data_IF_772316827593
#
_entry.id   IF_772316827593
#
_cell.length_a   1.000
_cell.length_b   1.000
_cell.length_c   1.000
_cell.angle_alpha   90.00
_cell.angle_beta   90.00
_cell.angle_gamma   90.00
#
_symmetry.space_group_name_H-M   'P 1'
#
loop_
_entity.id
_entity.type
_entity.pdbx_description
1 polymer ?
#
# COMPACT_ATOMS: atom_id res chain seq x y z
N UNK A 1 6.13 -22.19 5.55
CA UNK A 1 6.57 -21.50 4.98
C UNK A 1 5.90 -20.17 5.06
N UNK A 2 6.52 -19.48 6.14
CA UNK A 2 5.11 -17.70 6.48
C UNK A 2 5.02 -17.04 5.22
N UNK A 3 3.77 -16.73 4.59
CA UNK A 3 3.82 -16.80 3.29
C UNK A 3 4.19 -15.19 3.46
N UNK A 4 4.89 -14.34 2.37
CA UNK A 4 5.80 -13.30 2.37
C UNK A 4 4.85 -12.26 1.92
N UNK A 5 4.91 -10.75 2.53
CA UNK A 5 4.13 -9.74 2.32
C UNK A 5 3.74 -9.52 0.31
N UNK A 6 5.04 -9.46 0.02
CA UNK A 6 4.82 -9.17 -1.39
C UNK A 6 4.88 -10.26 -2.30
N UNK A 7 4.54 -11.31 -1.77
CA UNK A 7 4.33 -12.76 -2.61
C UNK A 7 2.96 -12.46 -2.75
N UNK A 8 2.26 -12.16 -1.10
CA UNK A 8 0.68 -12.34 -1.29
C UNK A 8 0.07 -11.11 -2.13
N UNK A 9 0.70 -9.75 -2.31
CA UNK A 9 0.21 -8.84 -3.36
C UNK A 9 0.22 -9.23 -4.65
N UNK A 10 1.34 -10.10 -4.72
CA UNK A 10 1.32 -10.20 -7.00
C UNK A 10 0.63 -11.25 -6.66
N UNK A 11 -0.42 -12.44 -5.31
CA UNK A 11 -1.24 -13.17 -6.03
C UNK A 11 -2.42 -12.56 -5.66
N UNK A 12 -2.93 -11.33 -4.93
CA UNK A 12 -4.17 -10.74 -4.81
C UNK A 12 -4.21 -10.27 -6.41
N UNK A 13 -3.11 -9.61 -7.19
CA UNK A 13 -3.32 -8.29 -8.10
C UNK A 13 -3.59 -9.84 -9.57
N UNK A 14 -3.14 -11.12 -9.24
CA UNK A 14 -3.48 -12.03 -10.13
C UNK A 14 -4.68 -12.49 -9.68
N UNK A 15 -5.17 -12.50 -8.42
CA UNK A 15 -6.67 -12.47 -8.20
C UNK A 15 -7.38 -11.33 -8.88
N UNK A 16 -7.69 -10.61 -9.00
CA UNK A 16 -8.11 -9.25 -9.38
C UNK A 16 -8.01 -9.29 -11.16
N UNK A 17 -7.06 -9.65 -11.70
CA UNK A 17 -6.65 -9.70 -13.60
C UNK A 17 -8.21 -10.49 -13.64
N UNK A 18 -9.10 -10.32 -14.98
CA UNK A 18 -10.05 -10.50 -15.65
C UNK A 18 -10.24 -10.18 -16.61
N UNK A 19 -9.42 -10.15 -17.89
CA UNK A 19 -9.33 -9.22 -18.71
C UNK A 19 -9.19 -7.61 -18.83
N UNK A 20 -10.46 -7.16 -18.00
CA UNK A 20 -10.62 -5.87 -18.19
C UNK A 20 -10.06 -5.22 -17.10
N UNK A 21 -9.58 -5.47 -15.76
CA UNK A 21 -9.13 -4.72 -14.51
C UNK A 21 -7.48 -4.43 -15.05
N UNK A 22 -6.48 -5.50 -15.42
CA UNK A 22 -5.60 -5.16 -15.84
C UNK A 22 -4.83 -4.63 -16.69
N UNK A 23 -6.12 -3.99 -17.85
CA UNK A 23 -5.96 -2.82 -18.70
C UNK A 23 -6.56 -1.75 -18.22
N UNK A 24 -6.92 -1.19 -17.23
CA UNK A 24 -7.45 0.04 -17.11
C UNK A 24 -6.90 0.62 -15.83
N UNK A 25 -6.90 -0.73 -14.73
CA UNK A 25 -6.16 -0.27 -13.25
C UNK A 25 -4.76 -1.15 -12.83
N UNK A 26 -4.49 -0.65 -11.39
CA UNK A 26 -3.14 -1.71 -11.28
C UNK A 26 -2.60 -1.69 -10.26
N UNK A 27 -1.46 -1.70 -9.69
CA UNK A 27 -0.30 -1.58 -8.69
C UNK A 27 0.62 -0.80 -9.32
N UNK A 28 1.07 0.50 -8.58
CA UNK A 28 1.90 1.09 -8.84
C UNK A 28 2.64 1.49 -7.56
N UNK A 29 3.81 1.50 -7.46
CA UNK A 29 4.82 1.06 -6.49
C UNK A 29 6.58 2.35 -7.12
N UNK A 30 6.42 3.33 -6.55
CA UNK A 30 7.13 4.48 -7.19
C UNK A 30 7.91 4.91 -5.79
N UNK A 31 9.33 5.91 -6.01
CA UNK A 31 9.69 6.44 -5.15
C UNK A 31 9.39 8.03 -5.06
N UNK A 32 9.32 8.16 -3.34
CA UNK A 32 9.04 9.40 -3.37
C UNK A 32 10.11 10.95 -3.89
N UNK A 33 9.94 12.23 -3.92
CA UNK A 33 10.90 13.19 -4.08
C UNK A 33 11.80 12.59 -3.37
N UNK A 34 11.48 13.07 -1.80
CA UNK A 34 12.25 12.14 -0.30
C UNK A 34 12.54 11.05 -0.44
N UNK A 35 13.45 10.71 0.47
CA UNK A 35 13.61 8.70 0.37
C UNK A 35 12.37 8.26 0.98
N UNK A 36 12.02 7.55 0.23
CA UNK A 36 10.44 6.63 0.38
C UNK A 36 10.16 5.95 -0.73
N UNK A 37 8.59 5.15 -0.12
CA UNK A 37 8.44 4.52 -1.82
C UNK A 37 6.82 5.38 -1.34
N UNK A 38 5.80 5.68 -2.47
CA UNK A 38 4.54 5.59 -2.72
C UNK A 38 3.97 3.84 -3.23
N UNK A 39 3.05 3.59 -2.83
CA UNK A 39 1.84 2.63 -3.13
C UNK A 39 0.84 2.88 -3.19
N UNK A 40 0.51 2.68 -4.62
CA UNK A 40 -1.15 2.68 -4.89
C UNK A 40 -1.56 1.57 -5.26
N UNK A 41 -2.58 1.38 -4.94
CA UNK A 41 -3.52 -0.03 -5.13
C UNK A 41 -5.02 0.23 -5.82
N UNK A 42 -5.10 0.55 -7.14
CA UNK A 42 -6.81 0.24 -6.95
C UNK A 42 -7.51 -0.33 -7.06
N UNK A 43 -8.57 0.07 -6.23
CA UNK A 43 -10.27 -0.79 -5.78
C UNK A 43 -10.83 -0.89 -6.78
N UNK A 44 -11.36 0.00 -7.61
CA UNK A 44 -12.35 -0.09 -8.86
C UNK A 44 -12.54 -1.25 -9.48
N UNK A 45 -13.69 -1.35 -9.38
CA UNK A 45 -14.27 -3.02 -10.26
C UNK A 45 -13.47 -4.44 -9.24
N UNK A 46 -13.20 -3.96 -7.81
CA UNK A 46 -12.99 -5.09 -7.22
C UNK A 46 -13.91 -5.30 -5.78
N UNK A 47 -13.60 -6.41 -5.21
CA UNK A 47 -14.71 -6.30 -3.87
C UNK A 47 -14.39 -5.32 -2.95
N UNK A 48 -13.39 -4.94 -2.92
CA UNK A 48 -12.91 -3.13 -2.26
C UNK A 48 -13.23 -2.19 -2.81
N UNK A 49 -14.19 -2.13 -3.91
CA UNK A 49 -14.75 -0.96 -4.08
C UNK A 49 -15.73 0.02 -3.26
N UNK A 50 -15.19 1.03 -2.42
CA UNK A 50 -16.83 1.94 -1.50
C UNK A 50 -16.10 1.07 -0.20
N UNK A 51 -15.30 -0.05 0.09
CA UNK A 51 -15.43 -0.21 1.28
C UNK A 51 -14.47 0.09 2.36
N UNK A 52 -15.26 0.78 3.61
CA UNK A 52 -14.22 1.68 4.55
C UNK A 52 -12.82 0.87 4.89
N UNK A 53 -11.92 2.16 4.81
CA UNK A 53 -10.54 1.70 5.58
C UNK A 53 -10.11 3.17 6.09
N UNK A 54 -10.44 2.79 7.77
CA UNK A 54 -9.89 3.85 8.76
C UNK A 54 -8.10 4.41 8.50
N UNK A 55 -8.09 5.44 7.66
CA UNK A 55 -6.80 6.06 8.07
C UNK A 55 -5.88 5.36 8.78
N UNK A 56 -4.94 5.10 8.75
CA UNK A 56 -3.73 4.64 9.88
C UNK A 56 -2.45 5.09 9.12
N UNK A 57 -1.65 5.29 10.34
CA UNK A 57 -0.37 5.82 10.14
C UNK A 57 0.55 5.57 11.22
N UNK A 58 2.40 5.43 10.88
CA UNK A 58 2.97 4.99 11.95
C UNK A 58 4.28 5.92 11.89
N UNK A 59 4.50 6.62 13.33
CA UNK A 59 5.95 7.24 13.05
C UNK A 59 5.14 8.98 12.27
N UNK A 60 6.75 9.96 12.16
CA UNK A 60 6.25 10.71 11.69
C UNK A 60 6.55 11.06 10.31
N UNK A 61 6.66 11.67 9.40
CA UNK A 61 6.81 11.63 8.36
C UNK A 61 8.29 12.37 7.86
N UNK A 62 9.84 12.05 7.44
CA UNK A 62 10.72 12.82 7.22
C UNK A 62 10.58 13.16 5.84
N UNK A 63 11.52 14.66 5.91
CA UNK A 63 11.63 15.19 4.48
C UNK A 63 12.90 15.14 3.71
N UNK A 64 13.58 14.41 4.44
CA UNK A 64 14.73 14.10 3.85
C UNK A 64 15.79 13.07 4.67
N UNK A 65 16.88 12.53 4.28
CA UNK A 65 17.64 11.49 4.74
C UNK A 65 18.12 11.66 5.95
N UNK A 66 18.24 12.50 6.29
CA UNK A 66 18.74 12.99 7.88
C UNK A 66 18.02 12.84 8.93
N UNK A 67 16.68 13.55 8.32
CA UNK A 67 15.32 13.60 9.14
C UNK A 67 14.99 11.91 9.32
N UNK A 68 15.52 11.31 8.53
CA UNK A 68 14.80 9.63 8.37
C UNK A 68 15.92 9.37 9.47
N UNK A 69 16.97 9.70 9.40
CA UNK A 69 18.24 8.59 10.45
C UNK A 69 17.73 9.04 11.83
N UNK A 70 16.68 9.98 11.82
CA UNK A 70 16.42 10.36 13.17
C UNK A 70 15.39 9.92 13.86
N UNK A 71 14.23 9.85 13.00
CA UNK A 71 12.69 9.34 12.93
C UNK A 71 12.46 8.27 12.95
N UNK A 72 13.17 7.37 12.28
CA UNK A 72 12.98 6.20 11.78
C UNK A 72 12.16 5.52 10.95
N UNK A 73 11.04 4.52 11.31
CA UNK A 73 10.31 4.14 10.04
C UNK A 73 8.88 4.84 10.42
N UNK A 74 8.63 5.52 9.12
CA UNK A 74 7.01 6.11 8.86
C UNK A 74 6.28 5.42 7.93
N UNK A 75 4.86 5.42 7.67
CA UNK A 75 3.72 5.60 6.65
C UNK A 75 2.97 5.88 6.96
N UNK A 76 2.01 6.18 5.75
CA UNK A 76 0.68 6.91 5.98
C UNK A 76 0.02 6.22 4.84
N UNK A 77 -1.20 5.56 5.39
CA UNK A 77 -2.13 4.74 4.18
C UNK A 77 -3.67 5.10 4.33
N UNK A 78 -4.44 5.34 3.28
CA UNK A 78 -5.53 5.76 3.07
C UNK A 78 -6.02 4.88 2.30
N UNK A 79 -7.84 5.41 2.02
CA UNK A 79 -8.63 4.70 0.84
C UNK A 79 -9.15 6.35 0.16
N UNK A 80 -8.83 6.79 -0.91
CA UNK A 80 -9.34 8.05 -1.46
C UNK A 80 -9.43 7.27 -2.99
N UNK A 81 -10.48 7.94 -3.57
CA UNK A 81 -10.57 8.03 -5.47
C UNK A 81 -10.47 6.36 -5.61
N UNK A 82 -11.14 5.26 -5.00
CA UNK A 82 -11.24 4.64 -5.65
C UNK A 82 -10.09 3.33 -5.09
N UNK A 83 -8.89 4.11 -5.00
CA UNK A 83 -7.49 3.42 -4.31
C UNK A 83 -7.19 3.23 -3.06
N UNK A 84 -6.49 2.65 -2.49
CA UNK A 84 -5.76 2.73 -1.38
C UNK A 84 -4.14 3.17 -1.76
N UNK A 85 -4.07 4.26 -1.20
CA UNK A 85 -2.60 5.33 -1.55
C UNK A 85 -1.92 4.95 0.22
N UNK A 86 -0.87 4.73 -0.71
CA UNK A 86 0.27 4.82 0.88
C UNK A 86 1.36 5.80 0.10
N UNK A 87 2.59 6.05 1.75
CA UNK A 87 3.48 6.18 1.52
C UNK A 87 4.29 6.03 2.64
N UNK A 88 5.55 5.64 2.63
CA UNK A 88 6.72 5.52 3.46
C UNK A 88 8.14 5.68 3.30
N UNK A 89 8.27 5.64 4.43
CA UNK A 89 10.13 5.35 4.30
C UNK A 89 10.85 4.56 3.71
N UNK A 90 11.88 4.44 3.49
CA UNK A 90 12.89 4.27 2.18
C UNK A 90 13.03 1.92 2.73
N UNK A 91 12.31 1.82 3.85
CA UNK A 91 12.77 0.54 4.64
C UNK A 91 11.39 0.18 4.49
N UNK A 92 10.03 0.56 4.43
CA UNK A 92 8.93 0.31 5.42
C UNK A 92 7.90 -0.15 4.28
N UNK A 93 8.05 -0.32 3.04
CA UNK A 93 7.32 -0.93 1.68
C UNK A 93 6.30 -1.88 2.41
N UNK A 94 7.43 -3.18 3.17
CA UNK A 94 6.46 -4.20 3.32
C UNK A 94 5.81 -3.98 4.40
N UNK A 95 5.95 -3.06 5.34
CA UNK A 95 4.67 -2.89 6.51
C UNK A 95 3.63 -1.94 5.59
N UNK A 96 3.93 -1.20 5.14
CA UNK A 96 2.45 -1.08 3.70
C UNK A 96 1.74 -1.72 3.14
N UNK A 97 2.40 -2.94 2.66
CA UNK A 97 1.33 -3.78 2.09
C UNK A 97 1.22 -4.58 3.00
N UNK A 98 1.96 -5.12 4.49
CA UNK A 98 1.00 -5.92 5.38
C UNK A 98 -0.02 -4.78 6.14
N UNK A 99 -0.31 -3.66 6.02
CA UNK A 99 -1.29 -2.97 6.21
C UNK A 99 -2.56 -2.96 5.12
N UNK A 100 -2.05 -3.21 4.21
CA UNK A 100 -3.48 -3.15 2.67
C UNK A 100 -3.70 -5.26 3.07
N UNK A 101 -2.54 -5.58 3.20
CA UNK A 101 -3.09 -7.62 3.83
C UNK A 101 -4.03 -7.64 4.81
N UNK A 102 -3.73 -7.07 5.58
CA UNK A 102 -4.37 -7.22 6.84
C UNK A 102 -5.91 -6.85 6.72
N UNK A 103 -6.12 -5.33 5.95
CA UNK A 103 -7.09 -5.44 5.88
C UNK A 103 -8.30 -5.31 4.93
N UNK A 104 -7.52 -6.40 3.99
CA UNK A 104 -8.39 -6.95 2.81
C UNK A 104 -8.72 -8.32 3.64
N UNK A 105 -7.77 -9.12 4.41
CA UNK A 105 -7.93 -9.97 5.21
C UNK A 105 -8.97 -9.96 6.58
N UNK A 106 -9.27 -8.99 6.73
CA UNK A 106 -10.53 -8.76 7.94
C UNK A 106 -11.63 -8.97 7.61
N UNK A 107 -12.07 -10.29 8.44
CA UNK A 107 -13.34 -10.83 8.50
C UNK A 107 -14.38 -9.89 8.54
N UNK A 108 -15.12 -10.02 7.65
CA UNK A 108 -16.47 -9.14 7.30
C UNK A 108 -17.55 -9.54 7.83
#
# INVERSE_FOLDING_TARGET
MSYDHLSWLMQWYANECNSDWEHSYGIKIDTLDNPGWTCKIDLRDTSWEGVLFEKASHGEPAGDLEEWQKLGSWWVAEVKGGCFEAACGPLDLIDVIRVFRLWVEEPR
#
